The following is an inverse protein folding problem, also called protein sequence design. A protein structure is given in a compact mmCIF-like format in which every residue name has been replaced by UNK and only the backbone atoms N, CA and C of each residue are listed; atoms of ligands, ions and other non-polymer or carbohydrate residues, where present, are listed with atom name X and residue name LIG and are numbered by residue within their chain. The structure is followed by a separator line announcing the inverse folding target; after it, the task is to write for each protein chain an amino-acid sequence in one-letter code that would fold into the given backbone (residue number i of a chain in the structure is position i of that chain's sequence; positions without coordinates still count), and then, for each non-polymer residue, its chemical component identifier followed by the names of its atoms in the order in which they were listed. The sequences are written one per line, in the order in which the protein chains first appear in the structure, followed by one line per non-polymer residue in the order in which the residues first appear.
data_IF_063333440695
#
_entry.id   IF_063333440695
#
_cell.length_a   1.000
_cell.length_b   1.000
_cell.length_c   1.000
_cell.angle_alpha   90.00
_cell.angle_beta   90.00
_cell.angle_gamma   90.00
#
_symmetry.space_group_name_H-M   'P 1'
#
loop_
_entity.id
_entity.type
_entity.pdbx_description
1 polymer ?
#
# COMPACT_ATOMS: atom_id res chain seq x y z
N UNK A 1 1.70 15.64 6.75
CA UNK A 1 2.28 14.73 6.06
C UNK A 1 2.30 13.38 5.88
N UNK A 2 2.43 12.62 4.68
CA UNK A 2 2.21 11.39 4.14
C UNK A 2 3.57 10.43 3.61
N UNK A 3 3.92 9.27 4.56
CA UNK A 3 5.09 9.42 4.22
C UNK A 3 4.70 7.73 3.87
N UNK A 4 5.20 6.96 2.67
CA UNK A 4 5.13 5.59 2.30
C UNK A 4 6.46 5.11 2.46
N UNK A 5 6.71 3.76 3.26
CA UNK A 5 7.83 2.92 3.49
C UNK A 5 7.85 1.56 2.68
N UNK A 6 8.25 1.78 1.54
CA UNK A 6 7.75 0.69 0.49
C UNK A 6 8.93 -0.32 0.43
N UNK A 7 9.00 -1.67 0.22
CA UNK A 7 9.97 -2.16 -0.54
C UNK A 7 9.96 -4.19 -0.37
N UNK A 8 10.90 -4.78 -0.29
CA UNK A 8 10.86 -6.43 -0.53
C UNK A 8 10.85 -7.10 1.18
N UNK A 9 10.36 -7.57 1.25
CA UNK A 9 10.75 -8.66 2.49
C UNK A 9 12.27 -8.48 2.77
N UNK A 10 12.81 -8.42 3.99
CA UNK A 10 13.92 -8.75 4.72
C UNK A 10 14.57 -7.14 4.02
N UNK A 11 14.22 -6.30 3.38
CA UNK A 11 15.01 -4.75 2.88
C UNK A 11 15.13 -3.70 4.33
N UNK A 12 14.65 -4.29 5.44
CA UNK A 12 14.12 -3.04 6.50
C UNK A 12 13.20 -2.36 6.86
N UNK A 13 12.28 -2.58 5.96
CA UNK A 13 11.38 -1.42 6.01
C UNK A 13 10.52 -1.39 7.39
N UNK A 14 10.27 -1.76 8.21
CA UNK A 14 9.49 -1.58 9.10
C UNK A 14 9.90 -0.91 10.46
N UNK A 15 11.66 -2.00 10.16
CA UNK A 15 12.87 -0.78 11.32
C UNK A 15 12.88 0.70 10.44
N UNK A 16 12.70 0.70 9.14
CA UNK A 16 12.57 2.07 9.17
C UNK A 16 11.41 3.25 9.57
N UNK A 17 10.69 2.21 9.23
CA UNK A 17 9.35 3.18 9.79
C UNK A 17 9.25 3.29 10.92
N UNK A 18 9.67 2.51 11.87
CA UNK A 18 9.55 2.73 13.38
C UNK A 18 10.64 3.57 13.61
N UNK A 19 11.74 3.92 13.33
CA UNK A 19 12.65 5.07 13.42
C UNK A 19 12.52 6.04 13.38
N UNK A 20 11.51 6.24 11.55
CA UNK A 20 11.28 7.29 11.40
C UNK A 20 10.01 7.86 12.32
N UNK A 21 8.94 7.00 12.93
CA UNK A 21 7.71 7.22 14.19
C UNK A 21 8.89 8.02 15.49
N UNK A 22 9.74 7.03 15.79
CA UNK A 22 10.36 7.47 16.75
C UNK A 22 11.22 9.17 16.47
N UNK A 23 11.63 9.38 15.49
CA UNK A 23 12.15 10.76 15.22
C UNK A 23 11.49 11.63 14.99
N UNK A 24 9.93 11.99 14.43
CA UNK A 24 9.12 12.48 13.88
C UNK A 24 8.12 13.15 14.79
N UNK A 25 8.56 14.20 15.19
CA UNK A 25 7.19 14.78 16.48
C UNK A 25 5.55 14.73 15.28
N UNK A 26 4.72 14.12 16.26
CA UNK A 26 3.29 14.37 16.08
C UNK A 26 3.30 12.81 14.72
N UNK A 27 4.11 11.54 14.75
CA UNK A 27 4.09 11.17 14.02
C UNK A 27 3.19 9.82 14.43
N UNK A 28 2.23 8.89 13.24
CA UNK A 28 1.51 7.82 13.46
C UNK A 28 1.93 7.03 12.41
N UNK A 29 2.57 5.91 13.01
CA UNK A 29 2.74 4.56 11.88
C UNK A 29 1.60 3.86 12.22
N UNK A 30 0.96 3.69 10.44
CA UNK A 30 0.08 2.35 10.02
C UNK A 30 0.99 1.60 9.00
N UNK A 31 0.19 0.49 9.11
CA UNK A 31 0.09 -0.71 8.47
C UNK A 31 -0.77 -0.98 7.37
N UNK A 32 -0.26 -1.30 5.93
CA UNK A 32 -1.36 -1.67 5.28
C UNK A 32 -1.99 -3.08 5.75
N UNK A 33 -2.98 -3.63 5.57
CA UNK A 33 -3.92 -4.63 5.43
C UNK A 33 -3.46 -5.61 4.16
N UNK A 34 -2.88 -6.88 4.45
CA UNK A 34 -2.39 -7.44 3.07
C UNK A 34 -3.08 -8.93 3.10
N UNK A 35 -4.45 -8.94 3.72
CA UNK A 35 -5.08 -10.39 4.14
C UNK A 35 -5.73 -10.35 2.79
N UNK A 36 -6.20 -9.70 1.82
CA UNK A 36 -6.52 -9.42 0.34
C UNK A 36 -5.70 -10.47 -0.49
N UNK A 37 -4.07 -10.69 -0.89
CA UNK A 37 -3.13 -11.27 -0.96
C UNK A 37 -3.26 -12.75 -0.90
N UNK A 38 -3.48 -12.83 0.55
CA UNK A 38 -3.65 -14.68 0.78
C UNK A 38 -4.81 -14.55 -0.02
N UNK A 39 -6.01 -14.18 0.15
CA UNK A 39 -7.73 -14.33 -0.15
C UNK A 39 -7.45 -14.40 -1.56
N UNK A 40 -6.64 -13.94 -2.64
CA UNK A 40 -7.15 -14.21 -3.94
C UNK A 40 -5.78 -15.17 -4.64
N UNK A 41 -5.01 -15.35 -3.52
CA UNK A 41 -4.28 -16.88 -3.95
C UNK A 41 -5.30 -18.14 -3.18
N UNK A 42 -6.03 -17.95 -2.28
CA UNK A 42 -7.04 -19.29 -2.18
C UNK A 42 -8.41 -19.01 -3.18
N UNK A 43 -8.60 -18.08 -3.73
CA UNK A 43 -9.67 -17.67 -4.70
C UNK A 43 -9.52 -17.15 -5.65
N UNK A 44 -8.45 -17.54 -6.74
CA UNK A 44 -8.37 -16.80 -8.24
C UNK A 44 -9.13 -16.22 -8.79
N UNK A 45 -10.88 -17.07 -8.87
CA UNK A 45 -11.54 -17.11 -10.05
C UNK A 45 -12.80 -15.82 -9.26
N UNK A 46 -12.20 -15.18 -7.73
CA UNK A 46 -12.74 -14.23 -7.54
C UNK A 46 -11.86 -13.09 -7.16
N UNK A 47 -10.70 -13.08 -7.32
CA UNK A 47 -9.94 -12.62 -7.38
C UNK A 47 -9.57 -10.86 -7.98
N UNK A 48 -10.42 -10.55 -9.25
CA UNK A 48 -10.65 -9.42 -9.50
C UNK A 48 -11.91 -8.47 -8.41
N UNK A 49 -12.81 -9.33 -7.78
CA UNK A 49 -13.64 -8.77 -6.95
C UNK A 49 -13.34 -8.14 -5.56
N UNK A 50 -12.36 -9.07 -5.05
CA UNK A 50 -11.22 -8.89 -3.91
C UNK A 50 -10.70 -7.85 -3.84
N UNK A 51 -10.27 -7.89 -5.23
CA UNK A 51 -9.17 -6.50 -5.58
C UNK A 51 -9.70 -4.88 -5.57
N UNK A 52 -11.18 -5.61 -6.29
CA UNK A 52 -12.04 -4.35 -6.26
C UNK A 52 -12.22 -3.61 -5.12
N UNK A 53 -13.09 -4.96 -3.90
CA UNK A 53 -13.24 -4.43 -2.90
C UNK A 53 -12.10 -3.73 -1.54
N UNK A 54 -10.68 -4.02 -1.98
CA UNK A 54 -9.49 -3.41 -1.68
C UNK A 54 -9.07 -2.32 -1.74
N UNK A 55 -9.55 -2.27 -3.99
CA UNK A 55 -9.34 -0.66 -3.72
C UNK A 55 -10.62 0.81 -3.59
N UNK A 56 -11.55 -0.21 -2.95
CA UNK A 56 -12.71 0.75 -2.17
C UNK A 56 -12.40 1.16 -0.71
N UNK A 57 -12.15 -0.02 -0.12
CA UNK A 57 -11.18 0.24 1.49
C UNK A 57 -10.22 1.46 1.18
N UNK A 58 -9.06 1.23 0.62
CA UNK A 58 -8.38 2.35 0.25
C UNK A 58 -8.64 4.04 0.13
N UNK A 59 -10.02 4.13 -0.20
CA UNK A 59 -10.76 5.08 -0.18
C UNK A 59 -10.63 5.99 1.01
N UNK A 60 -11.24 5.07 2.01
CA UNK A 60 -11.50 5.48 3.32
C UNK A 60 -10.14 5.70 4.44
N UNK A 61 -9.40 4.57 3.68
CA UNK A 61 -8.11 4.92 4.38
C UNK A 61 -7.55 5.95 3.68
N UNK A 62 -7.78 6.86 2.74
CA UNK A 62 -7.30 7.91 2.35
C UNK A 62 -7.81 8.93 2.88
N UNK A 63 -9.37 8.93 3.06
CA UNK A 63 -9.56 9.99 4.08
C UNK A 63 -9.34 10.03 5.55
N UNK A 64 -8.76 9.12 6.03
CA UNK A 64 -8.57 8.75 7.48
C UNK A 64 -7.39 9.26 7.22
N UNK A 65 -6.29 8.99 6.66
CA UNK A 65 -5.07 10.42 6.36
C UNK A 65 -4.97 11.34 6.14
N UNK A 66 -6.21 11.74 5.58
CA UNK A 66 -6.24 13.26 5.17
C UNK A 66 -6.47 14.07 6.13
N UNK A 67 -7.30 13.29 6.95
CA UNK A 67 -7.79 13.96 8.38
C UNK A 67 -6.65 13.73 9.27
N UNK A 68 -5.96 12.67 9.40
CA UNK A 68 -5.01 12.71 10.56
C UNK A 68 -3.77 14.03 10.27
N UNK A 69 -3.49 13.99 8.81
CA UNK A 69 -2.47 14.89 8.39
C UNK A 69 -2.93 16.87 8.47
N UNK A 70 -4.57 16.76 8.37
CA UNK A 70 -4.89 18.12 8.67
C UNK A 70 -4.91 18.50 10.08
N UNK A 71 -5.13 17.34 10.76
CA UNK A 71 -4.74 17.10 12.63
C UNK A 71 -3.41 17.79 12.94
N UNK A 72 -2.47 17.82 11.98
CA UNK A 72 -1.26 18.40 12.25
C UNK A 72 -0.11 16.72 11.92
N UNK A 73 -0.65 15.70 12.56
CA UNK A 73 0.33 14.42 12.31
C UNK A 73 1.09 14.04 10.98
N UNK A 74 2.20 13.40 11.16
CA UNK A 74 2.57 12.85 9.83
C UNK A 74 2.55 11.64 10.32
N UNK A 75 1.97 10.97 8.70
CA UNK A 75 1.23 9.92 9.04
C UNK A 75 2.47 8.85 8.00
N UNK A 76 2.80 7.77 8.94
CA UNK A 76 3.78 6.80 8.01
C UNK A 76 2.81 5.37 7.70
N UNK A 77 3.08 4.79 6.22
CA UNK A 77 2.70 3.43 5.79
C UNK A 77 3.73 2.59 5.54
N UNK A 78 3.69 1.47 6.62
CA UNK A 78 4.31 0.17 6.40
C UNK A 78 3.55 -0.45 5.06
N UNK A 79 4.20 -0.36 3.54
CA UNK A 79 3.56 -0.76 2.46
C UNK A 79 2.12 0.63 2.02
N UNK A 80 1.83 0.78 0.80
CA UNK A 80 0.81 1.03 -0.36
C UNK A 80 0.89 0.78 -1.63
N UNK A 81 0.10 1.54 -1.94
CA UNK A 81 -0.18 1.26 -3.79
C UNK A 81 0.67 0.72 -4.55
N UNK A 82 2.59 0.85 -4.46
CA UNK A 82 3.12 0.35 -5.36
C UNK A 82 3.26 -0.71 -5.27
N UNK A 83 3.22 -1.45 -3.85
CA UNK A 83 3.44 -2.84 -3.41
C UNK A 83 1.90 -3.49 -4.27
N UNK A 84 0.51 -3.20 -4.16
CA UNK A 84 -0.46 -2.94 -5.17
C UNK A 84 -0.08 -3.36 -6.97
N UNK A 85 0.66 -2.63 -7.09
CA UNK A 85 0.82 -3.18 -8.75
C UNK A 85 1.68 -4.26 -8.59
N UNK A 86 3.15 -3.64 -8.13
CA UNK A 86 4.09 -5.21 -8.27
C UNK A 86 3.51 -6.48 -8.05
N UNK A 87 2.86 -6.67 -6.78
CA UNK A 87 2.56 -8.23 -6.44
C UNK A 87 1.55 -8.63 -7.38
N UNK A 88 0.46 -8.24 -8.23
CA UNK A 88 -0.62 -8.07 -8.80
C UNK A 88 -0.04 -8.88 -10.41
N UNK A 89 0.68 -7.60 -10.48
CA UNK A 89 1.35 -7.37 -12.82
C UNK A 89 2.16 -8.39 -12.81
N UNK A 90 3.16 -9.05 -11.44
CA UNK A 90 4.03 -10.14 -11.49
C UNK A 90 3.24 -11.73 -11.61
N UNK A 91 1.84 -11.86 -11.12
CA UNK A 91 0.88 -12.84 -11.32
C UNK A 91 0.16 -12.97 -12.80
N UNK A 92 0.37 -12.67 -13.69
CA UNK A 92 -0.13 -12.53 -14.82
C UNK A 92 -0.58 -13.94 -15.68
N UNK A 93 -0.03 -14.88 -14.88
CA UNK A 93 0.08 -16.38 -15.37
C UNK A 93 -1.08 -16.80 -14.59
N UNK A 94 -1.52 -16.40 -13.60
CA UNK A 94 -2.73 -16.69 -12.64
C UNK A 94 -4.00 -15.38 -12.63
N UNK A 95 -3.96 -14.40 -12.75
CA UNK A 95 -4.62 -13.45 -12.56
C UNK A 95 -5.08 -12.63 -14.04
N UNK A 96 -6.08 -12.34 -14.44
CA UNK A 96 -6.34 -11.43 -16.12
C UNK A 96 -5.84 -10.02 -15.19
N UNK A 97 -5.13 -9.84 -15.50
CA UNK A 97 -3.92 -8.21 -15.25
C UNK A 97 -4.46 -7.27 -16.13
N UNK A 98 -5.22 -7.65 -17.26
CA UNK A 98 -6.07 -6.64 -18.23
C UNK A 98 -7.00 -6.09 -17.49
N UNK A 99 -7.79 -6.93 -16.72
CA UNK A 99 -8.96 -6.48 -15.68
C UNK A 99 -8.39 -5.66 -14.53
N UNK A 100 -7.26 -6.59 -13.84
CA UNK A 100 -6.93 -5.56 -12.56
C UNK A 100 -6.57 -4.33 -13.02
N UNK A 101 -5.88 -3.97 -13.98
CA UNK A 101 -5.38 -2.78 -14.53
C UNK A 101 -6.11 -1.69 -14.64
N UNK A 102 -7.73 -2.16 -14.90
CA UNK A 102 -8.81 -1.56 -15.50
C UNK A 102 -9.04 -0.87 -13.91
N UNK A 103 -9.26 -2.08 -13.39
CA UNK A 103 -9.35 -1.70 -11.45
C UNK A 103 -8.81 -0.65 -10.78
N UNK A 104 -7.49 -0.52 -11.04
CA UNK A 104 -6.55 -0.14 -10.17
C UNK A 104 -7.03 1.70 -11.12
N UNK A 105 -7.01 1.27 -11.78
CA UNK A 105 -7.11 2.60 -13.05
C UNK A 105 -8.25 3.80 -12.52
N UNK A 106 -9.39 2.86 -12.53
CA UNK A 106 -10.83 3.28 -11.80
C UNK A 106 -10.75 3.74 -10.65
N UNK A 107 -9.78 3.43 -9.22
CA UNK A 107 -9.53 3.73 -7.88
C UNK A 107 -8.38 4.70 -7.83
N UNK A 108 -7.49 4.68 -8.14
CA UNK A 108 -6.39 5.38 -8.12
C UNK A 108 -6.07 6.58 -7.75
N UNK A 109 -6.59 7.57 -8.60
CA UNK A 109 -7.08 8.66 -8.86
C UNK A 109 -7.78 9.64 -7.68
N UNK A 110 -8.43 8.50 -6.93
CA UNK A 110 -8.99 8.59 -5.52
C UNK A 110 -8.41 8.76 -4.38
N UNK A 111 -7.78 8.13 -4.21
CA UNK A 111 -6.41 7.70 -3.23
C UNK A 111 -5.63 8.88 -3.05
N UNK A 112 -4.75 9.27 -1.96
CA UNK A 112 -4.38 10.16 -1.07
C UNK A 112 -2.95 9.85 -1.63
N UNK A 113 -2.67 10.62 -2.53
CA UNK A 113 -0.85 10.45 -2.65
C UNK A 113 -0.17 10.82 -1.47
N UNK A 114 0.79 9.96 -1.36
CA UNK A 114 2.54 10.29 -0.60
C UNK A 114 2.83 11.45 -0.93
N UNK A 115 3.42 11.98 0.28
CA UNK A 115 4.22 13.70 -0.30
C UNK A 115 5.57 12.68 -0.30
N UNK A 116 5.70 11.39 0.15
CA UNK A 116 7.40 11.07 0.01
C UNK A 116 7.07 9.18 -0.16
N UNK A 117 7.58 9.04 -0.95
CA UNK A 117 7.94 7.48 -1.13
C UNK A 117 9.44 6.86 -0.54
N UNK A 118 9.58 6.74 -0.13
CA UNK A 118 11.05 5.81 0.88
C UNK A 118 11.30 4.36 0.07
N UNK A 119 11.77 3.72 -0.18
CA UNK A 119 12.26 2.75 -0.94
C UNK A 119 13.83 2.07 -0.87
N UNK A 120 13.40 1.54 0.38
CA UNK A 120 14.97 0.69 0.80
C UNK A 120 15.42 -0.81 -0.05
N UNK A 121 16.65 -0.38 -0.92
CA UNK A 121 16.98 -1.52 -1.69
C UNK A 121 17.85 -1.93 -0.78
N UNK A 122 18.01 -3.57 -1.05
CA UNK A 122 19.24 -3.90 -1.02
C UNK A 122 19.51 -4.34 -2.49
N UNK A 123 20.99 -4.85 -2.43
CA UNK A 123 21.36 -6.01 -3.66
C UNK A 123 20.67 -7.06 -2.85
N UNK A 124 20.10 -8.15 -4.32
CA UNK A 124 19.64 -9.01 -3.87
C UNK A 124 20.56 -10.06 -3.58
N UNK A 125 20.94 -10.64 -3.13
CA UNK A 125 21.84 -12.08 -3.30
C UNK A 125 21.36 -12.98 -4.75
#
# INVERSE_FOLDING_TARGET
MFIVVEGVDGCGKTTLAEFLLENIDNAILMKEDTRWLEEMKHFPEIADMLFEEFCRERIEYSEFVNDLTKAGFTVISDRFYPSTVCYQFTNCDKYDCKKLLKIFKKYYHQWKKPDLILIPSTPFP
#
